data_IF_688808546289
#
_entry.id   IF_688808546289
#
_cell.length_a   1.000
_cell.length_b   1.000
_cell.length_c   1.000
_cell.angle_alpha   90.00
_cell.angle_beta   90.00
_cell.angle_gamma   90.00
#
_symmetry.space_group_name_H-M   'P 1'
#
loop_
_entity.id
_entity.type
_entity.pdbx_description
1 polymer ?
#
# COMPACT_ATOMS: atom_id res chain seq x y z
N UNK A 1 -7.37 -25.83 -5.32
CA UNK A 1 -7.91 -24.85 -4.89
C UNK A 1 -9.51 -24.66 -5.62
N UNK A 2 -10.45 -23.96 -4.80
CA UNK A 2 -11.67 -23.58 -5.42
C UNK A 2 -11.47 -22.37 -6.45
N UNK A 3 -11.94 -22.76 -7.75
CA UNK A 3 -12.12 -21.97 -8.60
C UNK A 3 -12.53 -20.76 -9.08
N UNK A 4 -13.14 -19.84 -7.84
CA UNK A 4 -13.82 -18.56 -7.42
C UNK A 4 -12.24 -18.39 -6.90
N UNK A 5 -11.51 -18.76 -6.17
CA UNK A 5 -9.94 -18.05 -5.66
C UNK A 5 -9.29 -17.45 -6.47
N UNK A 6 -9.44 -18.75 -7.39
CA UNK A 6 -8.23 -18.23 -8.94
C UNK A 6 -9.02 -17.14 -9.50
N UNK A 7 -10.24 -16.56 -9.97
CA UNK A 7 -10.32 -15.52 -10.80
C UNK A 7 -11.02 -15.16 -10.10
N UNK A 8 -11.45 -14.87 -8.64
CA UNK A 8 -11.23 -13.17 -7.77
C UNK A 8 -9.77 -12.44 -7.63
N UNK A 9 -8.58 -13.30 -8.00
CA UNK A 9 -7.21 -13.18 -7.59
C UNK A 9 -6.78 -12.53 -9.00
N UNK A 10 -6.91 -13.25 -9.91
CA UNK A 10 -6.88 -12.60 -11.56
C UNK A 10 -7.28 -10.97 -11.96
N UNK A 11 -8.81 -11.16 -11.59
CA UNK A 11 -9.78 -10.14 -11.36
C UNK A 11 -9.23 -8.72 -10.74
N UNK A 12 -8.85 -9.29 -9.60
CA UNK A 12 -8.08 -8.26 -8.36
C UNK A 12 -6.59 -7.60 -9.10
N UNK A 13 -6.20 -8.05 -9.91
CA UNK A 13 -4.62 -8.06 -10.52
C UNK A 13 -4.98 -7.46 -11.51
N UNK A 14 -5.75 -7.54 -12.10
CA UNK A 14 -6.05 -6.98 -13.90
C UNK A 14 -6.69 -5.45 -13.20
N UNK A 15 -7.76 -5.20 -12.28
CA UNK A 15 -8.19 -4.56 -12.35
C UNK A 15 -7.25 -2.67 -11.67
N UNK A 16 -6.37 -3.86 -10.54
CA UNK A 16 -5.15 -2.75 -9.74
C UNK A 16 -3.90 -2.30 -11.02
N UNK A 17 -3.78 -3.04 -12.00
CA UNK A 17 -2.76 -2.71 -13.07
C UNK A 17 -3.51 -1.84 -13.84
N UNK A 18 -5.01 -1.76 -14.09
CA UNK A 18 -5.40 -1.04 -15.06
C UNK A 18 -5.93 0.32 -14.44
N UNK A 19 -5.97 0.62 -12.94
CA UNK A 19 -6.08 1.38 -11.91
C UNK A 19 -4.59 2.40 -12.31
N UNK A 20 -3.73 1.27 -12.13
CA UNK A 20 -2.46 1.78 -12.34
C UNK A 20 -1.95 2.52 -13.63
N UNK A 21 -2.61 2.01 -14.82
CA UNK A 21 -1.99 2.43 -15.94
C UNK A 21 -3.33 3.59 -15.88
N UNK A 22 -4.39 3.54 -15.68
CA UNK A 22 -5.11 5.14 -15.66
C UNK A 22 -4.26 6.16 -15.19
N UNK A 23 -4.39 6.05 -13.87
CA UNK A 23 -3.76 6.89 -13.19
C UNK A 23 -4.87 8.30 -12.68
N UNK A 24 -3.93 9.31 -12.34
CA UNK A 24 -5.10 10.19 -11.70
C UNK A 24 -5.82 10.22 -11.10
N UNK A 25 -7.09 10.62 -11.42
CA UNK A 25 -8.80 10.68 -10.30
C UNK A 25 -8.91 8.89 -10.44
N UNK A 26 -8.66 8.20 -11.49
CA UNK A 26 -8.88 6.70 -11.78
C UNK A 26 -8.31 5.74 -10.62
N UNK A 27 -7.08 6.46 -10.74
CA UNK A 27 -6.32 5.63 -9.71
C UNK A 27 -6.42 5.71 -7.84
N UNK A 28 -6.67 7.39 -8.05
CA UNK A 28 -7.12 7.82 -6.51
C UNK A 28 -8.57 7.44 -6.48
N UNK A 29 -9.71 6.97 -7.58
CA UNK A 29 -10.84 6.76 -7.06
C UNK A 29 -10.51 4.67 -6.25
N UNK A 30 -9.56 4.25 -7.61
CA UNK A 30 -9.35 2.86 -6.85
C UNK A 30 -8.65 2.68 -5.66
N UNK A 31 -7.95 3.46 -4.93
CA UNK A 31 -7.06 3.45 -3.97
C UNK A 31 -8.36 3.82 -2.76
N UNK A 32 -9.36 4.60 -3.01
CA UNK A 32 -10.31 5.12 -2.04
C UNK A 32 -11.71 3.82 -1.90
N UNK A 33 -11.55 3.33 -3.07
CA UNK A 33 -12.39 1.69 -2.94
C UNK A 33 -11.76 1.13 -1.57
N UNK A 34 -10.84 0.61 -1.93
CA UNK A 34 -9.81 0.30 -1.10
C UNK A 34 -9.81 0.58 0.23
N UNK A 35 -9.16 1.75 0.67
CA UNK A 35 -9.10 2.61 1.92
C UNK A 35 -10.67 2.55 2.34
N UNK A 36 -11.62 2.52 2.04
CA UNK A 36 -12.87 2.72 2.57
C UNK A 36 -13.28 1.18 2.79
N UNK A 37 -13.06 0.06 2.21
CA UNK A 37 -13.27 -1.37 2.50
C UNK A 37 -12.31 -1.37 3.57
N UNK A 38 -11.02 -1.21 3.27
CA UNK A 38 -10.49 -1.72 3.93
C UNK A 38 -10.64 -1.28 5.85
N UNK A 39 -11.07 0.24 5.52
CA UNK A 39 -11.59 0.44 7.13
C UNK A 39 -12.78 0.06 7.45
N UNK A 40 -13.75 -0.24 7.17
CA UNK A 40 -14.70 -0.92 7.63
C UNK A 40 -14.76 -2.29 8.48
N UNK A 41 -12.99 -2.91 7.43
CA UNK A 41 -12.73 -4.46 8.57
C UNK A 41 -11.86 -4.25 9.29
N UNK A 42 -11.26 -2.83 9.42
CA UNK A 42 -10.34 -2.64 10.19
C UNK A 42 -11.06 -2.06 11.48
N UNK A 43 -12.03 -1.21 11.28
CA UNK A 43 -13.29 -0.85 12.74
C UNK A 43 -13.90 -2.41 13.36
N UNK A 44 -14.33 -3.19 12.33
CA UNK A 44 -15.01 -4.20 13.10
C UNK A 44 -14.24 -4.91 13.64
N UNK A 45 -12.39 -5.24 13.57
CA UNK A 45 -11.53 -5.61 14.29
C UNK A 45 -11.66 -5.15 15.18
N UNK A 46 -12.07 -3.60 15.38
CA UNK A 46 -11.26 -2.83 16.51
C UNK A 46 -12.88 -3.17 17.69
N UNK A 47 -14.21 -2.95 16.74
CA UNK A 47 -15.22 -3.34 17.63
C UNK A 47 -15.45 -4.40 18.16
N UNK A 48 -14.83 -6.00 18.01
CA UNK A 48 -14.74 -7.04 18.44
C UNK A 48 -14.40 -7.05 19.40
N UNK A 49 -12.88 -5.99 20.41
CA UNK A 49 -12.23 -5.66 21.01
C UNK A 49 -13.45 -5.25 22.60
N UNK A 50 -14.46 -4.42 21.75
CA UNK A 50 -15.70 -4.05 22.85
C UNK A 50 -15.19 -2.20 22.10
N UNK A 51 -14.29 -1.75 21.72
CA UNK A 51 -13.81 -0.62 21.35
C UNK A 51 -14.86 0.27 20.54
N UNK A 52 -14.97 1.43 20.74
CA UNK A 52 -16.41 2.08 20.00
C UNK A 52 -15.37 3.29 19.50
N UNK A 53 -14.85 3.02 18.27
CA UNK A 53 -14.14 4.42 17.81
C UNK A 53 -15.56 5.56 17.01
N UNK A 54 -14.00 6.23 16.74
CA UNK A 54 -14.80 7.29 15.91
C UNK A 54 -14.97 6.59 14.35
N UNK A 55 -15.57 5.93 13.82
CA UNK A 55 -15.28 5.12 12.62
C UNK A 55 -15.45 6.15 11.20
N UNK A 56 -16.90 6.64 11.59
CA UNK A 56 -17.68 7.32 10.55
C UNK A 56 -17.03 8.61 10.18
N UNK A 57 -16.26 9.74 11.05
CA UNK A 57 -15.42 10.93 10.63
C UNK A 57 -13.80 10.35 10.31
N UNK A 58 -13.42 8.95 10.64
CA UNK A 58 -12.18 8.91 10.33
C UNK A 58 -12.35 8.45 8.81
N UNK A 59 -13.70 7.82 8.58
CA UNK A 59 -13.47 7.01 7.44
C UNK A 59 -13.72 8.61 6.95
N UNK A 60 -14.11 9.35 6.80
CA UNK A 60 -14.93 10.41 5.95
C UNK A 60 -13.22 11.23 5.71
N UNK A 61 -12.87 11.30 6.79
CA UNK A 61 -11.67 12.12 6.94
C UNK A 61 -10.39 11.58 5.56
N UNK A 62 -10.50 10.81 6.02
CA UNK A 62 -9.58 9.51 4.55
C UNK A 62 -9.79 9.68 3.48
N UNK A 63 -11.14 9.53 3.32
CA UNK A 63 -11.43 10.26 1.87
C UNK A 63 -11.29 11.50 1.10
N UNK A 64 -11.00 12.25 1.85
CA UNK A 64 -11.18 13.73 1.84
C UNK A 64 -9.46 13.73 1.85
N UNK A 65 -8.69 13.01 2.78
CA UNK A 65 -7.08 13.04 2.35
C UNK A 65 -7.00 12.85 1.01
N UNK A 66 -7.44 11.58 0.26
CA UNK A 66 -7.13 11.02 -0.63
C UNK A 66 -7.47 12.17 -2.17
N UNK A 67 -8.95 12.61 -1.89
CA UNK A 67 -8.70 13.94 -2.91
C UNK A 67 -7.69 14.81 -3.03
N UNK A 68 -7.45 15.35 -1.69
CA UNK A 68 -6.47 16.45 -1.34
C UNK A 68 -5.09 16.01 -1.79
N UNK A 69 -4.41 14.78 -1.93
CA UNK A 69 -3.59 14.66 -2.57
C UNK A 69 -3.58 13.94 -3.88
N UNK A 70 -4.19 14.66 -4.58
CA UNK A 70 -4.65 14.26 -5.81
C UNK A 70 -4.28 16.03 -6.82
N UNK A 71 -4.93 16.56 -5.02
CA UNK A 71 -4.71 17.92 -5.92
C UNK A 71 -3.66 18.82 -5.79
N UNK A 72 -3.03 18.45 -4.13
CA UNK A 72 -1.90 18.88 -4.12
C UNK A 72 -1.31 17.98 -2.90
N UNK A 73 -0.10 17.16 -3.18
CA UNK A 73 0.78 16.10 -1.85
C UNK A 73 1.19 17.00 -0.96
N UNK A 74 1.52 18.32 -1.22
CA UNK A 74 2.11 18.85 0.40
C UNK A 74 0.91 19.13 1.38
N UNK A 75 0.00 19.39 1.06
CA UNK A 75 -1.37 19.38 1.78
C UNK A 75 -1.83 18.56 2.60
N UNK A 76 -1.47 17.41 2.07
CA UNK A 76 -1.25 16.46 2.69
C UNK A 76 -0.90 15.69 4.04
N UNK A 77 -0.11 16.31 4.32
CA UNK A 77 0.76 16.15 5.23
C UNK A 77 0.57 17.23 6.41
N UNK A 78 -0.36 18.19 6.21
CA UNK A 78 -1.15 18.95 7.13
C UNK A 78 -2.70 18.17 7.76
N UNK A 79 -3.22 17.37 7.04
CA UNK A 79 -4.13 16.41 7.07
C UNK A 79 -4.28 15.97 8.22
N UNK A 80 -3.22 14.97 8.56
CA UNK A 80 -3.32 14.08 9.52
C UNK A 80 -2.78 14.98 11.24
N UNK A 81 -2.03 15.83 11.57
CA UNK A 81 -2.36 16.50 12.75
C UNK A 81 -4.21 17.43 12.65
N UNK A 82 -4.78 17.78 11.64
CA UNK A 82 -5.77 18.47 11.63
C UNK A 82 -6.81 17.64 12.04
N UNK A 83 -6.70 16.30 11.35
CA UNK A 83 -8.19 15.62 11.37
C UNK A 83 -7.58 14.88 12.73
N UNK A 84 -6.49 14.43 13.19
CA UNK A 84 -6.42 14.07 14.59
C UNK A 84 -7.15 15.13 15.61
N UNK A 85 -6.97 16.39 15.60
CA UNK A 85 -7.36 16.58 16.71
C UNK A 85 -9.09 16.98 16.65
N UNK A 86 -9.75 17.48 15.10
CA UNK A 86 -10.80 16.93 14.87
C UNK A 86 -11.49 15.49 15.69
N UNK A 87 -10.78 14.31 15.45
CA UNK A 87 -11.04 13.36 15.94
C UNK A 87 -11.26 13.23 17.67
N UNK A 88 -10.28 14.16 18.12
CA UNK A 88 -9.98 13.79 19.63
C UNK A 88 -11.25 14.98 20.19
N UNK A 89 -11.36 16.34 19.15
CA UNK A 89 -12.77 16.76 19.53
C UNK A 89 -13.86 16.36 19.53
N UNK A 90 -14.37 15.92 18.52
CA UNK A 90 -15.45 14.97 17.79
C UNK A 90 -15.29 14.25 19.49
N UNK A 91 -14.95 13.05 19.73
CA UNK A 91 -15.08 12.42 20.46
C UNK A 91 -15.41 12.79 22.31
N UNK A 92 -15.11 14.02 22.53
CA UNK A 92 -15.00 14.97 23.50
C UNK A 92 -16.92 14.99 23.80
N UNK A 93 -17.62 15.16 23.01
CA UNK A 93 -18.90 15.62 22.63
C UNK A 93 -19.43 13.92 22.47
N UNK A 94 -19.34 12.71 22.66
CA UNK A 94 -20.04 11.84 22.82
C UNK A 94 -20.63 11.57 23.50
N UNK A 95 -22.04 10.91 23.68
CA UNK A 95 -22.81 10.54 25.33
C UNK A 95 -22.14 9.88 26.08
N UNK A 96 -21.23 9.19 25.68
CA UNK A 96 -20.01 7.87 26.71
C UNK A 96 -18.79 8.59 26.50
N UNK A 97 -18.01 9.14 28.17
CA UNK A 97 -16.52 9.09 28.16
C UNK A 97 -15.75 8.06 26.83
N UNK A 98 -15.43 8.90 25.72
CA UNK A 98 -14.08 8.32 24.76
C UNK A 98 -13.10 7.71 26.26
N UNK A 99 -12.91 6.41 25.88
CA UNK A 99 -11.53 5.48 26.36
C UNK A 99 -10.22 6.29 25.63
N UNK A 100 -9.01 5.69 26.37
CA UNK A 100 -7.58 6.04 25.56
C UNK A 100 -7.95 5.39 24.27
N UNK A 101 -8.52 3.96 24.47
CA UNK A 101 -8.78 3.10 23.15
C UNK A 101 -9.30 3.42 21.89
N UNK A 102 -10.35 3.94 22.56
CA UNK A 102 -11.40 4.64 20.99
C UNK A 102 -10.54 5.68 20.45
N UNK A 103 -9.89 6.30 21.50
CA UNK A 103 -9.11 7.61 20.68
C UNK A 103 -7.99 6.75 19.65
N UNK A 104 -6.77 5.90 20.79
CA UNK A 104 -5.92 5.25 20.13
C UNK A 104 -6.47 4.70 18.78
N UNK A 105 -7.33 3.82 18.66
CA UNK A 105 -8.29 2.68 17.24
C UNK A 105 -8.41 3.92 16.20
N UNK A 106 -9.00 5.29 16.94
CA UNK A 106 -9.59 6.40 15.58
C UNK A 106 -8.80 6.92 14.86
N UNK A 107 -7.58 7.31 15.62
CA UNK A 107 -6.31 7.79 15.25
C UNK A 107 -5.78 6.74 14.30
N UNK A 108 -5.59 5.34 15.17
CA UNK A 108 -4.70 4.62 14.40
C UNK A 108 -5.48 3.81 13.04
N UNK A 109 -6.60 4.12 12.88
CA UNK A 109 -7.32 3.94 11.54
C UNK A 109 -7.39 5.02 10.77
N UNK A 110 -6.75 6.72 11.27
CA UNK A 110 -6.79 7.18 10.10
C UNK A 110 -5.16 7.34 9.35
N UNK A 111 -4.27 6.86 10.70
CA UNK A 111 -3.06 6.71 10.19
C UNK A 111 -2.84 5.46 8.96
N UNK A 112 -3.06 4.17 9.74
CA UNK A 112 -2.56 2.56 9.06
C UNK A 112 -3.20 2.64 7.77
N UNK A 113 -4.72 3.12 7.61
CA UNK A 113 -5.33 2.68 6.56
C UNK A 113 -6.01 3.85 5.68
N UNK A 114 -5.70 4.85 6.16
CA UNK A 114 -6.07 6.47 5.10
C UNK A 114 -4.83 7.18 5.39
N UNK A 115 -3.76 7.44 5.72
CA UNK A 115 -2.61 8.29 5.46
C UNK A 115 -1.68 7.32 4.56
N UNK A 116 -1.11 5.93 5.48
CA UNK A 116 -0.08 5.16 4.75
C UNK A 116 -0.82 4.83 3.45
N UNK A 117 -2.19 4.43 3.22
CA UNK A 117 -2.54 4.11 1.29
C UNK A 117 -2.37 5.51 1.08
N UNK A 118 -2.51 6.96 1.09
CA UNK A 118 -2.60 8.04 0.12
C UNK A 118 -1.15 8.12 -0.51
N UNK A 119 -0.29 7.21 0.29
CA UNK A 119 1.24 7.61 -0.07
C UNK A 119 1.39 6.99 -1.70
N UNK A 120 0.09 5.73 -1.77
CA UNK A 120 0.22 5.71 -3.20
C UNK A 120 -0.17 6.25 -3.93
N UNK A 121 -0.86 7.56 -3.90
CA UNK A 121 -1.92 8.48 -4.82
C UNK A 121 -0.70 9.54 -5.22
N UNK A 122 -0.21 9.52 -3.83
CA UNK A 122 1.64 10.86 -4.17
C UNK A 122 2.25 10.08 -4.88
N UNK A 123 2.35 9.07 -4.87
CA UNK A 123 3.73 7.94 -5.54
C UNK A 123 3.25 7.67 -6.80
N UNK A 124 2.01 7.85 -7.28
CA UNK A 124 1.49 7.87 -8.72
C UNK A 124 1.75 9.19 -9.07
N UNK A 125 1.28 9.75 -8.48
CA UNK A 125 1.54 11.32 -9.41
C UNK A 125 2.73 12.11 -9.28
N UNK A 126 3.75 11.90 -8.73
CA UNK A 126 4.95 11.65 -9.41
C UNK A 126 5.13 12.25 -10.55
N UNK A 127 5.92 12.92 -11.18
CA UNK A 127 6.10 13.90 -12.26
C UNK A 127 5.25 14.29 -12.69
N UNK A 128 4.10 14.14 -12.64
CA UNK A 128 2.68 15.16 -13.54
C UNK A 128 2.18 16.01 -12.41
N UNK A 129 2.27 17.17 -13.83
CA UNK A 129 1.84 18.88 -12.74
C UNK A 129 0.30 18.20 -12.75
N UNK A 130 0.39 18.53 -11.60
CA UNK A 130 -1.26 18.40 -11.46
C UNK A 130 -2.44 19.17 -12.09
N UNK A 131 -3.34 18.07 -12.36
CA UNK A 131 -4.60 18.47 -13.18
C UNK A 131 -4.95 17.52 -14.04
N UNK A 132 -5.68 16.33 -13.77
CA UNK A 132 -6.13 15.55 -15.18
C UNK A 132 -7.57 15.03 -14.52
N UNK A 133 -8.86 16.40 -14.56
CA UNK A 133 -9.59 16.28 -14.52
C UNK A 133 -10.87 15.42 -15.39
N UNK A 134 -11.78 14.23 -14.96
CA UNK A 134 -12.05 13.29 -15.61
C UNK A 134 -13.06 13.89 -17.40
N UNK A 135 -13.34 13.64 -18.39
CA UNK A 135 -13.06 11.88 -18.65
C UNK A 135 -12.29 12.19 -19.73
N UNK A 136 -11.25 12.91 -19.85
CA UNK A 136 -10.29 12.15 -21.15
C UNK A 136 -8.34 13.24 -20.49
N UNK A 137 -8.24 12.67 -19.24
CA UNK A 137 -6.72 13.56 -19.04
C UNK A 137 -6.04 12.88 -18.72
N UNK A 138 -6.04 11.40 -18.53
CA UNK A 138 -5.16 10.64 -17.90
C UNK A 138 -4.27 9.98 -18.64
N UNK A 139 -3.41 10.05 -18.90
CA UNK A 139 -1.75 9.59 -18.78
C UNK A 139 -2.20 8.19 -19.86
N UNK A 140 -3.01 8.36 -21.13
CA UNK A 140 -3.17 7.14 -22.16
C UNK A 140 -1.37 7.62 -22.79
N UNK A 141 -0.44 7.22 -23.20
CA UNK A 141 0.84 7.43 -23.80
C UNK A 141 -0.58 7.48 -24.96
N UNK A 142 0.16 8.60 -25.77
CA UNK A 142 -0.18 8.68 -27.59
C UNK A 142 0.41 7.73 -28.22
N UNK A 143 1.50 7.42 -27.74
CA UNK A 143 2.71 6.47 -28.36
C UNK A 143 2.68 4.95 -27.57
N UNK A 144 1.46 4.11 -27.61
CA UNK A 144 1.39 2.80 -27.03
C UNK A 144 3.01 1.88 -28.01
N UNK A 145 2.24 2.20 -29.28
CA UNK A 145 2.61 2.25 -30.48
C UNK A 145 4.28 1.71 -30.59
N UNK A 146 4.83 3.00 -30.15
CA UNK A 146 7.04 3.38 -30.30
C UNK A 146 7.10 2.90 -28.70
N UNK A 147 6.39 3.16 -27.82
CA UNK A 147 6.57 1.99 -26.78
C UNK A 147 7.03 0.51 -27.09
N UNK A 148 5.85 0.13 -27.44
CA UNK A 148 6.01 -1.43 -27.81
C UNK A 148 7.14 -1.55 -29.21
N UNK A 149 7.26 -0.98 -29.99
CA UNK A 149 8.48 -0.69 -30.98
C UNK A 149 9.48 -0.27 -31.35
N UNK A 150 9.79 0.54 -30.06
CA UNK A 150 11.09 0.91 -29.38
C UNK A 150 11.75 0.93 -28.36
N UNK A 151 10.53 -0.10 -27.43
CA UNK A 151 11.33 -0.09 -26.01
C UNK A 151 11.79 1.09 -25.11
N UNK A 152 11.40 2.67 -25.38
CA UNK A 152 11.88 3.30 -24.48
C UNK A 152 10.93 3.32 -23.41
N UNK A 153 11.16 2.44 -22.09
CA UNK A 153 10.41 2.61 -21.03
C UNK A 153 10.83 3.72 -20.18
N UNK A 154 12.28 4.56 -20.43
CA UNK A 154 12.24 6.17 -19.90
C UNK A 154 11.35 6.98 -20.75
N UNK A 155 10.67 6.87 -21.39
CA UNK A 155 9.38 7.72 -21.63
C UNK A 155 8.15 7.48 -20.67
N UNK A 156 8.21 6.74 -20.13
CA UNK A 156 7.30 6.37 -18.97
C UNK A 156 6.90 7.31 -17.86
N UNK A 157 6.07 7.76 -17.45
CA UNK A 157 6.00 8.49 -16.30
C UNK A 157 6.71 8.01 -14.94
N UNK A 158 7.53 8.83 -14.39
CA UNK A 158 8.03 8.68 -13.10
C UNK A 158 7.29 7.83 -11.67
N UNK A 159 5.85 8.63 -11.64
CA UNK A 159 5.13 7.56 -10.64
C UNK A 159 4.70 6.65 -11.23
N UNK A 160 4.35 6.42 -12.87
CA UNK A 160 3.86 4.88 -13.19
C UNK A 160 4.62 4.15 -12.81
N UNK A 161 6.10 4.65 -13.66
CA UNK A 161 7.13 3.43 -13.68
C UNK A 161 7.51 2.78 -12.24
N UNK A 162 7.34 3.27 -11.14
CA UNK A 162 8.20 3.45 -9.69
C UNK A 162 6.77 2.73 -9.09
N UNK A 163 5.66 3.11 -9.15
CA UNK A 163 4.20 2.44 -8.68
C UNK A 163 4.39 0.90 -9.07
N UNK A 164 4.62 0.88 -10.47
CA UNK A 164 4.61 -0.74 -10.84
C UNK A 164 5.67 -1.90 -10.45
N UNK A 165 7.02 -0.94 -10.29
CA UNK A 165 8.42 -1.82 -9.72
C UNK A 165 8.05 -1.92 -8.41
N UNK A 166 7.25 -0.81 -7.47
CA UNK A 166 6.96 -1.36 -6.13
C UNK A 166 6.13 -2.47 -6.34
N UNK A 167 5.02 -2.76 -7.09
CA UNK A 167 4.20 -3.81 -7.19
C UNK A 167 4.54 -5.28 -7.40
N UNK A 168 5.78 -5.12 -8.09
CA UNK A 168 6.91 -6.13 -9.29
C UNK A 168 7.31 -6.67 -7.42
N UNK A 169 7.67 -5.91 -6.98
CA UNK A 169 8.95 -6.37 -5.51
C UNK A 169 8.42 -6.80 -4.31
N UNK A 170 7.25 -6.19 -4.23
CA UNK A 170 5.98 -6.86 -3.12
C UNK A 170 5.55 -8.44 -3.93
N UNK A 171 5.12 -8.02 -5.08
CA UNK A 171 4.66 -10.12 -5.68
C UNK A 171 5.86 -10.64 -5.47
N UNK A 172 7.07 -9.80 -5.71
CA UNK A 172 8.34 -11.14 -6.12
C UNK A 172 8.55 -11.66 -4.18
N UNK A 173 8.16 -10.59 -3.46
CA UNK A 173 8.85 -11.08 -2.01
C UNK A 173 7.80 -12.18 -1.28
N UNK A 174 6.63 -12.08 -2.00
CA UNK A 174 5.03 -13.08 -1.46
C UNK A 174 5.50 -14.58 -2.43
N UNK A 175 6.00 -14.01 -4.02
CA UNK A 175 6.08 -15.02 -4.27
C UNK A 175 7.24 -15.89 -3.49
N UNK A 176 8.64 -15.28 -3.56
CA UNK A 176 9.88 -15.88 -3.12
C UNK A 176 9.24 -16.58 -1.72
N UNK A 177 8.36 -15.75 -0.79
CA UNK A 177 8.97 -16.46 0.55
C UNK A 177 7.52 -17.70 0.38
N UNK A 178 6.28 -17.68 -0.32
CA UNK A 178 5.56 -18.86 -0.14
C UNK A 178 6.20 -19.95 -0.83
N UNK A 179 6.81 -19.82 -2.19
CA UNK A 179 7.79 -20.70 -2.68
C UNK A 179 8.61 -21.66 -1.30
N UNK A 180 9.42 -20.67 -1.54
CA UNK A 180 11.09 -21.51 -0.63
C UNK A 180 10.47 -21.48 0.75
N UNK A 181 9.77 -20.78 1.50
CA UNK A 181 9.49 -20.89 2.66
C UNK A 181 8.51 -22.36 2.74
N UNK A 182 8.00 -22.62 1.47
CA UNK A 182 7.28 -23.74 1.37
C UNK A 182 8.23 -25.34 1.31
N UNK A 183 9.24 -24.93 0.51
CA UNK A 183 10.46 -25.83 0.30
C UNK A 183 11.22 -25.94 1.57
N UNK A 184 11.64 -25.28 1.78
CA UNK A 184 12.88 -25.34 3.10
C UNK A 184 12.91 -24.47 4.36
N UNK A 185 11.74 -24.16 4.44
CA UNK A 185 10.92 -23.69 5.80
C UNK A 185 10.95 -24.14 7.06
N UNK A 186 12.00 -24.47 7.81
CA UNK A 186 11.56 -25.31 8.86
C UNK A 186 11.76 -23.93 10.50
N UNK A 187 12.14 -23.15 10.21
CA UNK A 187 12.31 -22.11 11.74
C UNK A 187 10.48 -20.87 11.55
N UNK A 188 9.81 -21.21 12.65
CA UNK A 188 8.60 -20.19 12.35
C UNK A 188 9.25 -18.69 12.61
N UNK A 189 8.36 -17.91 12.08
CA UNK A 189 8.97 -16.53 12.06
C UNK A 189 8.83 -15.62 13.46
N UNK A 190 7.22 -15.83 13.84
CA UNK A 190 6.89 -15.56 14.94
C UNK A 190 5.57 -16.39 15.54
N UNK A 191 5.17 -16.22 16.73
CA UNK A 191 4.35 -16.67 17.34
C UNK A 191 2.79 -16.65 16.88
N UNK A 192 2.49 -15.42 16.80
CA UNK A 192 1.42 -14.45 15.84
C UNK A 192 0.99 -15.43 14.16
N UNK A 193 2.13 -15.58 13.42
CA UNK A 193 2.49 -15.99 12.06
C UNK A 193 2.74 -17.36 11.97
N UNK A 194 2.64 -18.79 12.87
CA UNK A 194 3.45 -19.81 12.74
C UNK A 194 3.82 -20.40 11.29
N UNK A 195 2.65 -20.06 10.20
CA UNK A 195 2.86 -20.58 9.09
C UNK A 195 3.81 -19.94 8.14
N UNK A 196 4.74 -18.42 8.58
CA UNK A 196 5.77 -17.71 7.99
C UNK A 196 6.91 -18.06 8.59
N UNK A 197 7.87 -18.54 7.87
CA UNK A 197 9.03 -19.17 8.37
C UNK A 197 10.46 -18.04 7.96
N UNK A 198 11.14 -18.31 8.64
CA UNK A 198 12.24 -17.34 8.81
C UNK A 198 13.01 -17.45 7.32
N UNK A 199 13.01 -18.29 6.90
CA UNK A 199 13.98 -19.31 5.44
C UNK A 199 13.43 -18.53 4.56
N UNK A 200 11.78 -18.59 4.87
CA UNK A 200 10.74 -18.14 3.58
C UNK A 200 11.16 -16.48 3.26
N UNK A 201 11.15 -15.82 4.77
CA UNK A 201 11.13 -14.19 5.05
C UNK A 201 12.22 -13.98 4.12
N UNK A 202 13.28 -14.35 3.97
CA UNK A 202 14.92 -14.56 3.55
C UNK A 202 14.83 -14.02 2.14
N UNK A 203 14.39 -15.45 1.93
CA UNK A 203 13.88 -15.67 0.14
C UNK A 203 13.64 -14.59 -0.41
N UNK A 204 11.99 -14.30 0.58
CA UNK A 204 11.41 -13.14 -0.16
C UNK A 204 11.95 -11.77 -0.04
N UNK A 205 12.78 -11.54 0.58
CA UNK A 205 13.42 -9.84 0.54
C UNK A 205 14.83 -10.59 -0.66
N UNK A 206 15.23 -11.52 -1.06
CA UNK A 206 16.40 -11.65 -1.86
C UNK A 206 15.94 -11.70 -3.51
N UNK A 207 14.22 -12.04 -3.60
CA UNK A 207 13.80 -12.08 -4.03
C UNK A 207 12.78 -10.63 -4.64
N UNK A 208 12.63 -9.13 -3.73
CA UNK A 208 12.32 -8.25 -3.73
C UNK A 208 13.43 -7.63 -4.35
N UNK A 209 14.65 -8.00 -3.71
CA UNK A 209 16.37 -7.15 -4.51
C UNK A 209 16.61 -7.42 -5.72
N UNK A 210 16.42 -8.80 -6.43
CA UNK A 210 16.47 -8.70 -7.66
C UNK A 210 15.61 -8.53 -8.56
N UNK A 211 14.55 -8.52 -8.04
CA UNK A 211 13.26 -6.88 -9.11
C UNK A 211 13.62 -6.00 -8.89
N UNK A 212 14.21 -5.48 -7.83
CA UNK A 212 14.58 -3.63 -7.48
C UNK A 212 16.09 -3.78 -8.49
N UNK A 213 16.57 -4.58 -7.93
CA UNK A 213 17.88 -4.42 -9.28
C UNK A 213 17.62 -4.02 -10.82
N UNK A 214 16.99 -5.42 -10.83
CA UNK A 214 16.56 -4.87 -12.34
C UNK A 214 15.94 -3.94 -13.07
N UNK A 215 14.97 -3.43 -11.92
CA UNK A 215 14.38 -2.22 -12.31
C UNK A 215 14.91 -0.84 -12.07
N UNK A 216 15.80 -0.75 -11.64
CA UNK A 216 16.77 -0.02 -11.29
C UNK A 216 18.14 0.15 -12.42
N UNK A 217 18.10 -1.09 -12.90
CA UNK A 217 18.86 -1.09 -14.38
C UNK A 217 18.19 -0.31 -15.02
N UNK A 218 16.97 -0.89 -15.64
CA UNK A 218 16.00 -0.46 -16.55
C UNK A 218 15.56 1.15 -16.56
N UNK A 219 15.66 1.64 -15.36
CA UNK A 219 14.84 2.80 -15.47
C UNK A 219 16.25 4.20 -15.23
N UNK A 220 17.33 2.93 -14.72
CA UNK A 220 18.49 4.26 -15.16
C UNK A 220 18.50 4.91 -13.58
N UNK A 221 18.54 4.03 -12.57
CA UNK A 221 18.69 5.25 -11.22
C UNK A 221 20.13 5.21 -10.66
N UNK A 222 20.73 6.22 -10.21
CA UNK A 222 21.90 6.78 -10.05
C UNK A 222 22.42 5.41 -9.10
N UNK A 223 23.60 5.13 -9.40
CA UNK A 223 24.54 3.70 -8.80
C UNK A 223 23.38 3.13 -8.57
N UNK A 224 22.54 2.53 -9.86
CA UNK A 224 21.72 1.26 -9.88
C UNK A 224 22.20 0.06 -9.12
N UNK A 225 23.28 -0.68 -8.85
CA UNK A 225 23.24 -1.96 -7.82
C UNK A 225 22.94 -1.04 -6.57
N UNK A 226 23.68 -0.08 -5.69
CA UNK A 226 23.21 0.60 -4.65
C UNK A 226 21.60 0.85 -4.49
N UNK A 227 21.19 1.68 -5.00
CA UNK A 227 19.83 2.14 -5.20
C UNK A 227 18.95 0.84 -5.27
N UNK A 228 19.37 -0.21 -6.38
CA UNK A 228 18.42 -0.81 -6.82
C UNK A 228 18.28 -2.35 -4.94
N UNK A 229 19.47 -2.16 -4.53
CA UNK A 229 19.47 -3.18 -3.61
C UNK A 229 18.90 -2.79 -2.10
N UNK A 230 19.31 -1.05 -2.11
CA UNK A 230 19.12 -0.35 -0.72
C UNK A 230 17.16 -0.45 -1.06
N UNK A 231 16.09 -0.12 -2.34
CA UNK A 231 15.24 -0.39 -2.59
C UNK A 231 14.31 -1.77 -2.17
N UNK A 232 14.99 -2.89 -2.56
CA UNK A 232 14.78 -4.26 -2.54
C UNK A 232 14.57 -4.77 -1.29
N UNK A 233 15.68 -4.33 -0.73
CA UNK A 233 15.61 -4.80 1.07
C UNK A 233 14.45 -3.66 1.58
N UNK A 234 14.20 -2.39 1.28
CA UNK A 234 13.34 -1.51 2.34
C UNK A 234 11.80 -2.14 1.41
N UNK A 235 11.23 -2.62 0.50
CA UNK A 235 10.59 -2.83 -0.04
C UNK A 235 9.82 -4.53 0.97
N UNK A 236 10.93 -5.58 0.55
CA UNK A 236 11.03 -6.64 1.25
C UNK A 236 10.95 -6.44 2.75
N UNK A 237 11.52 -5.92 3.55
CA UNK A 237 11.16 -5.81 4.91
C UNK A 237 9.81 -4.90 4.79
N UNK A 238 9.60 -4.04 4.27
CA UNK A 238 8.09 -2.94 4.67
C UNK A 238 6.96 -3.80 4.23
N UNK A 239 7.06 -4.58 3.61
CA UNK A 239 5.89 -6.21 2.86
C UNK A 239 5.73 -6.86 4.14
N UNK A 240 6.99 -7.33 4.70
CA UNK A 240 7.11 -8.42 5.46
C UNK A 240 6.23 -7.70 6.92
N UNK A 241 6.43 -6.65 7.19
CA UNK A 241 6.35 -5.78 8.45
C UNK A 241 4.75 -5.51 8.03
N UNK A 242 3.70 -5.09 7.15
CA UNK A 242 2.82 -4.88 7.13
C UNK A 242 2.27 -6.38 7.28
N UNK A 243 2.21 -7.17 6.61
CA UNK A 243 1.68 -8.79 6.47
C UNK A 243 1.69 -9.07 8.15
N UNK A 244 2.78 -8.92 8.93
CA UNK A 244 2.95 -9.18 10.48
C UNK A 244 1.94 -8.43 11.32
N UNK A 245 2.07 -7.17 10.88
CA UNK A 245 1.09 -5.93 11.83
C UNK A 245 -0.42 -6.36 11.79
N UNK A 246 -0.73 -6.95 10.42
CA UNK A 246 -2.03 -6.90 10.17
C UNK A 246 -2.61 -8.50 11.12
N UNK A 247 -1.59 -9.31 10.66
CA UNK A 247 -1.71 -10.38 11.19
C UNK A 247 -1.55 -10.20 13.03
N UNK A 248 -0.81 -9.33 13.61
CA UNK A 248 -1.42 -9.17 15.21
C UNK A 248 -2.72 -8.52 15.25
N UNK A 249 -3.14 -7.64 14.48
CA UNK A 249 -4.16 -7.19 14.55
C UNK A 249 -5.71 -7.87 14.67
N UNK A 250 -5.66 -8.94 13.88
CA UNK A 250 -6.45 -10.08 13.67
C UNK A 250 -6.56 -11.26 14.79
N UNK A 251 -5.08 -11.46 15.43
CA UNK A 251 -5.45 -12.23 16.68
C UNK A 251 -5.59 -11.58 17.58
N UNK A 252 -5.06 -9.92 17.97
CA UNK A 252 -5.98 -9.68 19.06
C UNK A 252 -7.49 -8.96 19.08
N UNK A 253 -7.77 -8.88 18.29
CA UNK A 253 -9.13 -9.00 17.66
C UNK A 253 -9.96 -10.34 18.06
N UNK A 254 -9.24 -11.69 18.00
CA UNK A 254 -9.43 -13.11 18.19
C UNK A 254 -10.44 -13.50 16.64
N UNK A 255 -10.08 -12.98 16.15
CA UNK A 255 -10.24 -13.38 14.68
C UNK A 255 -9.36 -14.01 13.79
N UNK A 256 -9.69 -14.65 12.29
CA UNK A 256 -8.41 -15.09 11.71
C UNK A 256 -8.19 -14.21 10.37
N UNK A 257 -9.31 -13.98 10.20
CA UNK A 257 -9.66 -13.27 8.71
C UNK A 257 -10.16 -11.99 8.89
N UNK A 258 -10.50 -10.49 8.44
CA UNK A 258 -10.23 -9.65 8.59
C UNK A 258 -11.76 -8.83 8.18
N UNK A 259 -12.37 -9.86 7.29
CA UNK A 259 -13.29 -9.56 6.87
C UNK A 259 -13.67 -11.00 5.69
N UNK A 260 -14.72 -10.71 5.34
CA UNK A 260 -15.74 -11.52 4.34
C UNK A 260 -15.93 -11.50 3.05
N UNK A 261 -15.76 -10.08 2.68
CA UNK A 261 -16.16 -8.63 1.74
C UNK A 261 -16.26 -9.57 0.37
N UNK A 262 -14.99 -10.31 0.11
CA UNK A 262 -14.43 -11.03 -1.15
C UNK A 262 -14.51 -12.59 -0.87
N UNK A 263 -15.89 -13.13 -1.51
CA UNK A 263 -15.80 -14.73 -1.75
C UNK A 263 -14.88 -15.62 -1.72
N UNK A 264 -14.78 -16.07 -0.37
CA UNK A 264 -13.25 -16.36 -0.70
C UNK A 264 -11.54 -16.45 -0.46
N UNK A 265 -11.89 -14.89 0.11
CA UNK A 265 -10.38 -14.69 -0.27
C UNK A 265 -10.32 -13.88 0.49
N UNK A 266 -10.91 -13.61 1.95
CA UNK A 266 -10.47 -12.70 2.90
C UNK A 266 -11.54 -11.25 3.14
N UNK A 267 -10.40 -10.60 3.90
CA UNK A 267 -10.98 -8.93 3.70
C UNK A 267 -9.98 -8.62 2.53
N UNK A 268 -10.16 -7.08 2.46
CA UNK A 268 -9.44 -6.40 1.40
C UNK A 268 -8.47 -5.73 2.32
N UNK A 269 -8.46 -5.82 3.93
CA UNK A 269 -7.06 -5.68 4.47
C UNK A 269 -5.98 -7.02 4.62
N UNK A 270 -6.72 -8.05 4.16
CA UNK A 270 -5.72 -9.11 4.04
C UNK A 270 -5.22 -8.86 2.92
N UNK A 271 -5.30 -8.57 1.55
CA UNK A 271 -4.83 -8.18 0.61
C UNK A 271 -4.10 -6.91 0.17
N UNK A 272 -4.24 -6.13 1.12
CA UNK A 272 -3.40 -4.82 1.02
C UNK A 272 -2.33 -4.51 2.28
N UNK A 273 -2.21 -5.40 3.65
CA UNK A 273 -1.29 -5.27 4.35
C UNK A 273 0.24 -4.95 4.09
N UNK A 274 0.57 -6.05 3.46
CA UNK A 274 2.37 -5.98 2.20
C UNK A 274 2.20 -4.14 1.73
N UNK A 275 1.07 -3.62 1.04
CA UNK A 275 1.27 -2.48 0.82
C UNK A 275 1.27 -1.06 1.14
N UNK A 276 0.80 -1.26 2.79
CA UNK A 276 0.40 -0.27 3.82
C UNK A 276 1.67 0.21 3.85
N UNK A 277 2.54 -0.09 4.21
CA UNK A 277 3.79 0.58 4.95
C UNK A 277 4.51 0.76 3.54
N UNK A 278 4.64 -0.20 2.94
CA UNK A 278 5.76 0.01 1.68
C UNK A 278 5.44 1.07 1.00
N UNK A 279 4.34 1.97 0.53
CA UNK A 279 4.32 3.20 -0.47
C UNK A 279 4.95 4.17 0.73
N UNK A 280 4.67 5.03 1.98
CA UNK A 280 5.35 6.06 2.38
C UNK A 280 6.92 5.66 2.19
N UNK A 281 7.45 4.41 2.76
CA UNK A 281 8.92 4.48 2.14
C UNK A 281 9.63 4.32 1.10
N UNK A 282 8.65 3.99 -0.40
CA UNK A 282 9.13 4.01 -1.20
C UNK A 282 9.33 5.44 -2.17
N UNK A 283 8.12 6.03 -1.35
CA UNK A 283 7.68 7.20 -2.04
C UNK A 283 8.98 8.29 -1.26
N UNK A 284 9.25 8.62 0.06
CA UNK A 284 10.94 9.25 0.14
C UNK A 284 11.98 8.64 -0.03
N UNK A 285 11.76 7.37 -0.34
CA UNK A 285 13.44 6.65 -0.87
C UNK A 285 13.35 7.41 -2.28
N UNK A 286 12.31 7.52 -3.22
CA UNK A 286 12.46 8.46 -4.28
C UNK A 286 12.15 9.45 -4.56
N UNK A 287 11.44 10.33 -3.95
CA UNK A 287 11.70 12.26 -3.22
C UNK A 287 13.09 12.91 -3.02
N UNK A 288 13.46 12.28 -1.47
CA UNK A 288 14.11 12.39 -0.82
C UNK A 288 15.88 11.60 -0.96
N UNK A 289 15.93 10.11 -1.26
CA UNK A 289 17.11 9.52 -0.98
C UNK A 289 17.37 9.84 -2.51
N UNK A 290 17.04 9.39 -3.65
CA UNK A 290 17.54 8.95 -5.21
C UNK A 290 18.22 10.34 -5.05
N UNK A 291 17.35 11.53 -5.04
CA UNK A 291 18.03 12.93 -5.45
C UNK A 291 19.10 13.10 -4.74
N UNK A 292 20.08 12.63 -3.51
CA UNK A 292 20.70 12.62 -2.83
C UNK A 292 21.90 11.72 -3.53
N UNK A 293 21.56 11.02 -4.59
CA UNK A 293 22.79 10.39 -4.75
C UNK A 293 23.00 10.58 -6.32
N UNK A 294 22.10 11.65 -7.26
CA UNK A 294 22.25 12.16 -8.76
C UNK A 294 23.71 13.10 -8.37
N UNK A 295 24.71 13.89 -7.50
CA UNK A 295 25.02 14.78 -7.49
C UNK A 295 26.48 14.60 -6.57
N UNK A 296 26.90 12.97 -6.60
CA UNK A 296 28.02 12.62 -6.41
C UNK A 296 28.64 11.57 -6.78
#
# INVERSE_FOLDING_TARGET
MPWSRIISGIVAIALALVAVLLGGWYFTIAIAVVVFLGHQEYFNLVRARGIVPAAKTTMFVSQILLVICTVDGSLADAVMPIAGTFICFYLLFQPKMATIADISASIMGLFYVGYLASYWVRLRALGSAAVSNLPLGGYWPPVWGDILQHKNFAALPQGLTVTMLTFLCIWAADIGAYIFGKFFGKTPLSNISPKKTVEGAVFGIVASVVVALAGAYYLHFPRFLFTGIALGLLIGIASLLGDLTESMLKRDAGVKDSGQLIPGHGGILDRTDSYIFTAPLVYYFVTLLLPLLVDK
#
